data_IF_535606786441
#
_entry.id   IF_535606786441
#
_cell.length_a   1.000
_cell.length_b   1.000
_cell.length_c   1.000
_cell.angle_alpha   90.00
_cell.angle_beta   90.00
_cell.angle_gamma   90.00
#
_symmetry.space_group_name_H-M   'P 1'
#
loop_
_entity.id
_entity.type
_entity.pdbx_description
1 polymer ?
#
# COMPACT_ATOMS: atom_id res chain seq x y z
N UNK A 1 -1.59 -7.14 22.01
CA UNK A 1 -0.14 -7.02 20.85
C UNK A 1 -0.65 -8.19 19.97
N UNK A 2 -1.46 -8.97 20.26
CA UNK A 2 -1.39 -9.96 19.38
C UNK A 2 -2.19 -9.54 17.74
N UNK A 3 -2.69 -8.61 17.48
CA UNK A 3 -3.02 -8.36 16.34
C UNK A 3 -2.03 -7.87 15.67
N UNK A 4 -1.32 -7.29 16.19
CA UNK A 4 0.04 -6.49 15.59
C UNK A 4 1.01 -8.18 15.24
N UNK A 5 1.14 -9.10 16.31
CA UNK A 5 1.96 -10.25 15.99
C UNK A 5 1.30 -10.77 14.76
N UNK A 6 0.04 -11.09 14.75
CA UNK A 6 -1.13 -11.89 14.10
C UNK A 6 -0.59 -11.33 12.39
N UNK A 7 -0.94 -9.49 12.21
CA UNK A 7 -0.46 -9.18 11.45
C UNK A 7 0.83 -9.29 10.44
N UNK A 8 2.13 -8.86 11.34
CA UNK A 8 3.84 -9.35 11.05
C UNK A 8 3.47 -10.70 10.69
N UNK A 9 3.13 -11.65 11.92
CA UNK A 9 3.13 -13.27 10.52
C UNK A 9 2.51 -13.22 9.42
N UNK A 10 1.31 -12.74 9.20
CA UNK A 10 0.43 -12.78 8.39
C UNK A 10 1.25 -12.40 7.05
N UNK A 11 1.88 -11.43 7.20
CA UNK A 11 3.07 -10.74 6.22
C UNK A 11 4.56 -11.61 5.69
N UNK A 12 4.71 -11.96 7.34
CA UNK A 12 5.95 -12.97 6.66
C UNK A 12 5.72 -14.26 6.24
N UNK A 13 4.62 -15.12 6.08
CA UNK A 13 4.54 -16.28 5.42
C UNK A 13 3.64 -15.70 4.31
N UNK A 14 3.71 -14.32 3.58
CA UNK A 14 2.71 -14.80 1.97
C UNK A 14 3.79 -15.01 0.62
N UNK A 15 5.23 -15.48 0.87
CA UNK A 15 6.14 -16.13 0.02
C UNK A 15 7.48 -17.28 0.80
N UNK A 16 6.97 -18.17 1.50
CA UNK A 16 7.68 -18.95 2.03
C UNK A 16 8.35 -20.34 0.75
N UNK A 17 9.27 -20.20 0.44
CA UNK A 17 9.81 -21.28 -0.47
C UNK A 17 10.30 -22.36 0.64
N UNK A 18 9.55 -23.66 0.40
CA UNK A 18 10.27 -24.73 0.98
C UNK A 18 11.17 -25.83 0.04
N UNK A 19 12.42 -25.68 0.68
CA UNK A 19 13.49 -26.43 -0.11
C UNK A 19 13.65 -27.93 0.35
N UNK A 20 12.95 -29.03 0.09
CA UNK A 20 13.30 -30.52 1.02
C UNK A 20 14.74 -30.63 0.52
N UNK A 21 16.03 -30.38 0.87
CA UNK A 21 17.14 -30.44 0.85
C UNK A 21 17.73 -32.32 1.62
N UNK A 22 18.62 -32.71 0.91
CA UNK A 22 19.03 -34.06 1.16
C UNK A 22 18.22 -35.50 1.95
N UNK A 23 18.64 -36.51 0.82
CA UNK A 23 18.04 -37.76 0.94
C UNK A 23 19.64 -38.54 1.61
N UNK A 24 19.70 -38.99 2.39
CA UNK A 24 20.50 -39.95 3.24
C UNK A 24 21.16 -41.14 2.04
N UNK A 25 22.71 -41.07 2.69
CA UNK A 25 23.43 -41.75 1.16
C UNK A 25 23.04 -42.87 0.95
N UNK A 26 22.01 -43.86 0.57
CA UNK A 26 21.87 -45.50 0.21
C UNK A 26 20.66 -45.24 -0.42
N UNK A 27 19.69 -44.19 -0.73
CA UNK A 27 18.50 -44.46 -0.92
C UNK A 27 18.33 -44.22 -2.41
N UNK A 28 19.09 -44.18 -3.63
CA UNK A 28 19.11 -44.07 -5.31
C UNK A 28 18.23 -44.17 -6.05
N UNK A 29 16.72 -44.83 -5.48
CA UNK A 29 15.52 -44.78 -6.53
C UNK A 29 14.43 -44.12 -6.20
N UNK A 30 14.48 -43.59 -4.94
CA UNK A 30 13.11 -43.48 -4.27
C UNK A 30 13.55 -41.89 -3.66
N UNK A 31 14.30 -41.23 -3.91
CA UNK A 31 14.95 -40.02 -3.27
C UNK A 31 15.20 -38.87 -4.47
N UNK A 32 14.17 -38.99 -5.25
CA UNK A 32 13.86 -37.63 -5.77
C UNK A 32 13.12 -36.71 -5.07
N UNK A 33 13.64 -35.38 -4.71
CA UNK A 33 13.60 -34.27 -3.80
C UNK A 33 11.73 -34.32 -4.23
N UNK A 34 11.01 -33.94 -3.55
CA UNK A 34 9.73 -33.57 -3.82
C UNK A 34 9.26 -32.16 -4.77
N UNK A 35 8.53 -31.92 -5.82
CA UNK A 35 9.04 -30.62 -6.01
C UNK A 35 9.06 -29.54 -5.36
N UNK A 36 9.48 -28.31 -5.91
CA UNK A 36 9.62 -27.53 -4.97
C UNK A 36 8.28 -26.29 -5.20
N UNK A 37 7.70 -26.58 -4.14
CA UNK A 37 6.52 -25.82 -3.77
C UNK A 37 6.42 -24.42 -3.90
N UNK A 38 5.66 -23.30 -4.62
CA UNK A 38 5.56 -22.04 -4.40
C UNK A 38 3.95 -21.53 -3.47
N UNK A 39 4.01 -21.21 -2.23
CA UNK A 39 2.63 -21.56 -1.41
C UNK A 39 2.49 -19.52 -1.99
N UNK A 40 1.47 -19.34 -2.77
CA UNK A 40 1.16 -17.53 -2.87
C UNK A 40 -0.85 -18.09 -1.96
N UNK A 41 -0.79 -16.58 -1.44
CA UNK A 41 -2.03 -16.49 -0.80
C UNK A 41 -2.80 -15.87 -1.95
N UNK A 42 -3.71 -16.11 -2.24
CA UNK A 42 -5.20 -15.68 -3.00
C UNK A 42 -5.25 -13.91 -3.00
N UNK A 43 -5.42 -13.25 -3.65
CA UNK A 43 -5.66 -11.98 -3.42
C UNK A 43 -7.60 -11.92 -3.21
N UNK A 44 -8.01 -11.35 -2.04
CA UNK A 44 -9.30 -11.24 -2.16
C UNK A 44 -9.37 -9.56 -2.20
N UNK A 45 -10.45 -9.24 -3.03
CA UNK A 45 -10.83 -8.40 -3.54
C UNK A 45 -12.08 -8.01 -3.00
N UNK A 46 -12.33 -8.55 -2.25
CA UNK A 46 -13.85 -8.54 -1.31
C UNK A 46 -13.39 -8.11 0.23
N UNK A 47 -12.20 -7.99 0.84
CA UNK A 47 -11.50 -7.74 2.04
C UNK A 47 -12.09 -6.56 2.54
N UNK A 48 -12.36 -6.41 3.77
CA UNK A 48 -13.16 -4.99 4.48
C UNK A 48 -12.52 -3.69 4.56
N UNK A 49 -10.91 -4.10 4.34
CA UNK A 49 -9.68 -3.25 4.04
C UNK A 49 -10.16 -2.33 2.84
N UNK A 50 -10.74 -2.68 1.73
CA UNK A 50 -10.70 -2.48 0.57
C UNK A 50 -12.38 -1.96 0.47
N UNK A 51 -13.12 -1.72 1.40
CA UNK A 51 -14.49 -1.50 1.24
C UNK A 51 -14.04 0.66 1.82
N UNK A 52 -14.75 1.19 1.58
CA UNK A 52 -14.88 2.37 2.01
C UNK A 52 -16.34 2.58 3.13
N UNK A 53 -16.30 3.01 3.91
CA UNK A 53 -17.86 2.99 4.83
C UNK A 53 -18.39 1.32 5.18
N UNK A 54 -17.68 0.03 4.87
CA UNK A 54 -18.06 -1.18 4.61
C UNK A 54 -18.49 -1.49 3.24
N UNK A 55 -19.32 -0.67 2.76
CA UNK A 55 -20.32 -0.84 1.43
C UNK A 55 -19.56 -1.26 0.34
N UNK A 56 -18.68 0.12 0.03
CA UNK A 56 -18.15 0.67 -1.44
C UNK A 56 -17.14 0.32 -1.45
N UNK A 57 -16.84 -0.64 -2.87
CA UNK A 57 -15.27 -1.05 -3.01
C UNK A 57 -14.66 0.71 -3.39
N UNK A 58 -13.23 0.23 -3.04
CA UNK A 58 -12.45 1.93 -2.98
C UNK A 58 -12.10 2.44 -4.12
N UNK A 59 -11.78 1.74 -5.20
CA UNK A 59 -11.73 2.11 -6.86
C UNK A 59 -13.00 2.48 -6.67
N UNK A 60 -14.56 2.14 -6.83
CA UNK A 60 -16.12 2.84 -7.38
C UNK A 60 -15.89 4.21 -6.37
N UNK A 61 -16.06 3.83 -5.47
CA UNK A 61 -15.95 5.84 -4.19
C UNK A 61 -15.18 6.10 -4.99
N UNK A 62 -13.74 5.80 -5.59
CA UNK A 62 -13.05 7.32 -5.55
C UNK A 62 -12.92 7.78 -7.49
N UNK A 63 -13.53 7.03 -8.05
CA UNK A 63 -13.97 7.14 -9.20
C UNK A 63 -14.79 8.31 -9.48
N UNK A 64 -16.24 8.03 -8.59
CA UNK A 64 -17.06 9.06 -7.86
C UNK A 64 -16.87 10.21 -7.53
N UNK A 65 -15.87 9.79 -6.14
CA UNK A 65 -15.30 11.34 -5.81
C UNK A 65 -14.65 12.28 -6.69
N UNK A 66 -13.40 12.00 -7.63
CA UNK A 66 -12.80 12.40 -8.45
C UNK A 66 -13.67 13.07 -9.55
N UNK A 67 -14.77 12.48 -10.05
CA UNK A 67 -15.31 13.16 -10.88
C UNK A 67 -16.46 13.98 -10.47
N UNK A 68 -16.96 14.01 -9.56
CA UNK A 68 -17.57 14.88 -8.16
C UNK A 68 -16.76 15.78 -8.28
N UNK A 69 -15.16 15.50 -7.71
CA UNK A 69 -14.24 16.98 -7.29
C UNK A 69 -14.19 17.86 -8.78
N UNK A 70 -14.34 17.02 -9.84
CA UNK A 70 -13.97 17.40 -11.09
C UNK A 70 -14.68 18.95 -11.96
N UNK A 71 -16.26 18.35 -11.39
CA UNK A 71 -17.68 19.04 -11.52
C UNK A 71 -17.61 20.22 -10.56
N UNK A 72 -17.27 20.02 -9.07
CA UNK A 72 -16.87 21.32 -8.21
C UNK A 72 -15.94 22.26 -8.94
N UNK A 73 -14.90 21.54 -9.23
CA UNK A 73 -13.71 22.70 -10.15
C UNK A 73 -14.04 23.32 -11.17
N UNK A 74 -14.84 23.01 -12.05
CA UNK A 74 -15.51 23.52 -12.88
C UNK A 74 -16.33 24.20 -12.72
N UNK A 75 -17.38 24.04 -11.83
CA UNK A 75 -18.81 24.92 -11.14
C UNK A 75 -17.85 25.98 -10.41
N UNK A 76 -16.96 25.82 -9.71
CA UNK A 76 -16.13 27.30 -8.93
C UNK A 76 -15.40 28.10 -9.75
N UNK A 77 -15.31 27.79 -11.15
CA UNK A 77 -14.20 28.43 -12.06
C UNK A 77 -15.16 29.20 -13.25
N UNK A 78 -16.46 28.41 -13.19
CA UNK A 78 -17.89 29.23 -14.01
C UNK A 78 -18.29 29.68 -12.81
N UNK A 79 -18.60 29.46 -11.23
CA UNK A 79 -19.07 30.84 -10.68
C UNK A 79 -18.38 32.38 -10.24
N UNK A 80 -16.67 32.08 -10.47
CA UNK A 80 -16.03 32.69 -10.16
C UNK A 80 -15.54 33.67 -10.75
N UNK A 81 -15.49 33.21 -12.46
CA UNK A 81 -15.54 33.72 -14.00
C UNK A 81 -16.78 34.90 -14.21
N UNK A 82 -17.55 34.51 -13.95
CA UNK A 82 -19.03 35.17 -13.77
C UNK A 82 -19.61 35.85 -12.75
N UNK A 83 -19.01 36.01 -12.11
CA UNK A 83 -19.36 37.07 -10.69
C UNK A 83 -18.23 38.19 -10.66
N UNK A 84 -17.22 37.48 -10.67
CA UNK A 84 -16.01 38.60 -10.92
C UNK A 84 -16.30 39.75 -12.25
N UNK A 85 -16.06 41.11 -11.94
CA UNK A 85 -16.74 42.55 -12.57
C UNK A 85 -14.99 42.37 -13.04
N UNK A 86 -14.36 41.42 -14.22
CA UNK A 86 -13.34 41.87 -15.11
C UNK A 86 -12.68 42.88 -16.04
N UNK A 87 -13.94 43.78 -16.11
CA UNK A 87 -13.85 45.05 -16.78
C UNK A 87 -13.77 46.18 -16.27
N UNK A 88 -13.73 46.31 -15.18
CA UNK A 88 -14.28 47.42 -14.38
C UNK A 88 -12.41 48.08 -13.53
N UNK A 89 -11.52 47.04 -13.32
CA UNK A 89 -10.47 47.04 -13.10
C UNK A 89 -9.02 47.78 -13.89
N UNK A 90 -8.57 48.62 -13.72
CA UNK A 90 -7.48 48.98 -14.79
C UNK A 90 -6.07 48.68 -14.16
N UNK A 91 -6.53 47.52 -14.09
CA UNK A 91 -4.60 47.11 -13.16
C UNK A 91 -4.08 45.93 -13.31
N UNK A 92 -2.70 45.40 -13.67
CA UNK A 92 -2.49 44.05 -13.81
C UNK A 92 -2.93 43.24 -13.14
N UNK A 93 -3.12 43.19 -12.07
CA UNK A 93 -4.12 42.33 -10.76
C UNK A 93 -5.06 41.85 -11.06
N UNK A 94 -5.97 41.99 -12.17
CA UNK A 94 -6.89 41.08 -12.91
C UNK A 94 -6.34 40.14 -13.94
N UNK A 95 -5.37 40.98 -14.88
CA UNK A 95 -4.33 39.46 -15.46
C UNK A 95 -3.91 38.55 -14.70
N UNK A 96 -3.53 38.93 -13.27
CA UNK A 96 -2.86 37.75 -12.42
C UNK A 96 -3.76 36.82 -11.96
N UNK A 97 -5.24 37.39 -11.75
CA UNK A 97 -5.96 36.48 -11.12
C UNK A 97 -6.79 35.74 -12.23
N UNK A 98 -7.20 36.28 -12.71
CA UNK A 98 -7.64 35.78 -14.17
C UNK A 98 -6.58 34.17 -14.82
N UNK A 99 -5.32 34.31 -14.44
CA UNK A 99 -4.05 33.70 -14.85
C UNK A 99 -3.86 32.49 -13.98
N UNK A 100 -4.55 33.25 -12.95
CA UNK A 100 -4.44 31.87 -11.45
C UNK A 100 -5.84 30.95 -11.23
N UNK A 101 -6.98 31.72 -12.10
CA UNK A 101 -7.92 31.32 -12.58
C UNK A 101 -7.59 30.33 -13.22
N UNK A 102 -7.31 30.64 -14.60
CA UNK A 102 -7.18 29.84 -15.65
C UNK A 102 -6.47 28.16 -15.01
N UNK A 103 -5.06 27.96 -14.47
CA UNK A 103 -4.07 27.75 -13.91
C UNK A 103 -4.97 26.96 -12.93
N UNK A 104 -5.81 26.77 -12.00
CA UNK A 104 -6.59 26.52 -11.40
C UNK A 104 -7.64 25.61 -11.52
N UNK A 105 -8.05 25.83 -12.78
CA UNK A 105 -8.85 24.88 -13.82
C UNK A 105 -8.35 23.82 -14.26
N UNK A 106 -7.23 24.68 -15.27
CA UNK A 106 -5.91 23.29 -15.72
C UNK A 106 -5.55 22.49 -14.77
N UNK A 107 -5.00 22.40 -13.28
CA UNK A 107 -4.29 21.85 -12.89
C UNK A 107 -5.18 21.39 -11.46
N UNK A 108 -6.51 21.15 -11.39
CA UNK A 108 -7.66 20.69 -11.20
C UNK A 108 -8.25 19.59 -11.65
N UNK A 109 -8.98 20.38 -13.06
CA UNK A 109 -9.19 19.14 -14.22
C UNK A 109 -8.34 18.15 -14.44
N UNK A 110 -6.83 18.60 -14.47
CA UNK A 110 -5.57 17.37 -14.97
C UNK A 110 -5.58 16.42 -13.30
N UNK A 111 -5.56 17.05 -12.35
CA UNK A 111 -4.95 15.95 -11.17
C UNK A 111 -6.54 15.10 -10.99
N UNK A 112 -7.63 15.36 -11.23
CA UNK A 112 -9.12 14.28 -10.88
C UNK A 112 -8.57 13.70 -11.99
N UNK A 113 -8.48 14.12 -13.35
CA UNK A 113 -8.44 13.27 -14.51
C UNK A 113 -6.90 11.94 -14.36
N UNK A 114 -6.12 12.22 -13.64
CA UNK A 114 -4.74 11.44 -13.41
C UNK A 114 -5.53 10.52 -12.81
N UNK A 115 -6.64 10.88 -11.34
CA UNK A 115 -7.13 10.09 -11.26
C UNK A 115 -7.96 8.96 -11.55
N UNK A 116 -9.06 9.13 -12.34
CA UNK A 116 -9.38 8.91 -13.10
C UNK A 116 -9.12 8.11 -13.86
N UNK A 117 -7.70 8.33 -14.81
CA UNK A 117 -6.82 7.48 -15.58
C UNK A 117 -5.73 6.67 -15.43
N UNK A 118 -5.91 6.66 -13.65
CA UNK A 118 -4.99 5.75 -12.72
C UNK A 118 -5.90 4.60 -12.56
N UNK A 119 -6.72 4.69 -12.02
CA UNK A 119 -8.15 3.94 -11.66
C UNK A 119 -8.01 3.09 -12.95
N UNK A 120 -8.62 3.64 -14.18
CA UNK A 120 -8.87 2.70 -15.49
C UNK A 120 -7.44 2.20 -15.89
N UNK A 121 -6.34 2.68 -15.75
CA UNK A 121 -5.22 1.88 -16.15
C UNK A 121 -4.63 0.70 -15.03
N UNK A 122 -5.30 0.51 -13.94
CA UNK A 122 -5.00 0.26 -12.56
C UNK A 122 -3.72 0.43 -12.40
N UNK A 123 -3.30 1.18 -11.85
CA UNK A 123 -1.87 1.62 -11.67
C UNK A 123 -1.68 2.34 -10.43
N UNK A 124 -1.22 2.57 -9.63
CA UNK A 124 -1.10 3.25 -8.63
C UNK A 124 -0.17 4.82 -8.59
N UNK A 125 0.79 4.50 -9.59
CA UNK A 125 1.23 5.53 -9.72
C UNK A 125 0.55 7.21 -10.08
N UNK A 126 -0.16 7.05 -10.89
CA UNK A 126 -0.68 8.13 -11.52
C UNK A 126 -2.04 8.95 -10.26
N UNK A 127 -1.96 8.36 -9.25
CA UNK A 127 -2.51 8.33 -7.94
C UNK A 127 -1.99 9.46 -7.21
N UNK A 128 -0.52 9.88 -7.46
CA UNK A 128 0.52 10.72 -6.64
C UNK A 128 -0.12 11.93 -7.17
N UNK A 129 0.14 12.37 -8.17
CA UNK A 129 -0.40 13.98 -8.03
C UNK A 129 -1.72 14.50 -7.77
N UNK A 130 -2.52 13.71 -7.53
CA UNK A 130 -3.57 14.30 -6.38
C UNK A 130 -3.18 14.35 -5.52
N UNK A 131 -2.60 13.02 -4.49
CA UNK A 131 -2.38 13.30 -3.45
C UNK A 131 -1.34 14.14 -2.91
N UNK A 132 -0.13 14.67 -3.57
CA UNK A 132 0.62 15.72 -3.43
C UNK A 132 0.05 17.25 -3.81
N UNK A 133 -0.66 17.27 -4.60
CA UNK A 133 -0.97 18.76 -5.26
C UNK A 133 -2.74 18.59 -3.57
N UNK A 134 -2.84 17.86 -3.10
CA UNK A 134 -4.51 18.60 -1.84
C UNK A 134 -3.49 18.13 -0.68
N UNK A 135 -2.71 17.83 -0.51
CA UNK A 135 -1.77 17.87 1.00
C UNK A 135 -1.24 19.02 0.91
N UNK A 136 -0.81 19.65 0.04
CA UNK A 136 -0.12 21.26 -0.09
C UNK A 136 -1.38 21.96 0.17
N UNK A 137 -2.42 21.96 -0.69
CA UNK A 137 -3.77 22.06 -0.67
C UNK A 137 -4.01 22.66 0.98
N UNK A 138 -4.51 21.28 1.42
CA UNK A 138 -4.77 20.91 3.36
C UNK A 138 -4.33 21.60 4.02
N UNK A 139 -2.60 21.53 3.85
CA UNK A 139 -1.68 22.48 4.84
C UNK A 139 -2.15 23.87 4.49
N UNK A 140 -2.45 24.54 3.42
CA UNK A 140 -2.85 25.69 3.51
C UNK A 140 -3.95 26.45 4.11
N UNK A 141 -4.98 25.30 3.89
CA UNK A 141 -6.33 25.45 4.62
C UNK A 141 -6.41 25.30 6.10
N UNK A 142 -5.49 24.59 6.78
CA UNK A 142 -5.00 24.14 7.80
C UNK A 142 -4.30 25.69 9.33
N UNK A 143 -3.48 26.37 8.31
CA UNK A 143 -3.24 27.85 8.16
C UNK A 143 -4.21 28.97 8.40
N UNK A 144 -5.16 28.67 7.55
CA UNK A 144 -6.32 29.86 6.82
C UNK A 144 -7.58 29.18 8.16
N UNK A 145 -7.50 28.37 8.55
CA UNK A 145 -8.23 27.77 9.56
C UNK A 145 -7.56 28.50 10.95
N UNK A 146 -6.84 28.69 11.37
CA UNK A 146 -5.86 29.01 12.30
C UNK A 146 -6.00 30.17 12.60
N UNK A 147 -5.39 31.02 11.11
CA UNK A 147 -5.88 32.28 11.03
C UNK A 147 -7.07 32.85 11.42
N UNK A 148 -8.29 31.97 10.99
CA UNK A 148 -9.78 32.49 11.39
C UNK A 148 -9.48 32.58 12.75
N UNK A 149 -9.14 31.50 12.83
CA UNK A 149 -9.73 31.37 14.61
C UNK A 149 -9.20 32.65 15.58
N UNK A 150 -7.78 33.07 15.16
CA UNK A 150 -7.14 33.89 15.76
C UNK A 150 -7.96 35.44 15.68
N UNK A 151 -8.81 35.87 14.81
CA UNK A 151 -9.80 36.35 14.24
C UNK A 151 -10.69 36.42 14.35
N UNK A 152 -11.70 35.30 15.33
CA UNK A 152 -12.57 35.10 15.98
C UNK A 152 -12.47 36.02 17.88
N UNK A 153 -11.53 35.70 18.21
CA UNK A 153 -10.64 35.83 19.68
C UNK A 153 -10.22 37.51 19.87
N UNK A 154 -10.32 38.54 18.52
CA UNK A 154 -10.12 39.55 18.20
C UNK A 154 -11.51 40.05 18.90
N UNK A 155 -11.54 41.15 19.43
CA UNK A 155 -12.80 41.84 19.69
C UNK A 155 -13.44 42.40 18.39
N UNK A 156 -14.61 41.91 18.56
CA UNK A 156 -15.69 42.11 17.02
C UNK A 156 -15.98 43.56 16.60
N UNK A 157 -15.31 44.33 15.50
CA UNK A 157 -15.62 45.37 15.08
C UNK A 157 -16.88 45.27 14.63
N UNK A 158 -18.20 45.67 14.76
CA UNK A 158 -19.37 46.01 14.36
C UNK A 158 -19.93 46.14 12.59
N UNK A 159 -18.67 46.51 12.18
CA UNK A 159 -18.43 46.75 11.09
C UNK A 159 -18.14 45.75 9.73
N UNK A 160 -17.94 44.42 9.98
CA UNK A 160 -17.01 43.62 9.59
C UNK A 160 -18.27 42.25 9.76
N UNK A 161 -18.30 41.92 7.74
CA UNK A 161 -18.63 40.26 7.96
C UNK A 161 -18.49 39.34 9.00
N UNK A 162 -19.07 38.51 9.18
CA UNK A 162 -18.85 37.12 10.39
C UNK A 162 -18.05 36.52 10.04
N UNK A 163 -16.69 36.36 10.96
CA UNK A 163 -15.84 35.59 10.25
C UNK A 163 -16.03 34.37 10.31
N UNK A 164 -17.33 33.96 11.32
CA UNK A 164 -17.81 32.61 11.70
C UNK A 164 -17.99 31.63 10.29
N UNK A 165 -18.72 32.99 9.56
CA UNK A 165 -19.50 32.47 8.18
C UNK A 165 -18.27 31.22 7.73
N UNK A 166 -17.18 32.18 7.48
CA UNK A 166 -16.31 32.05 6.82
C UNK A 166 -15.50 30.71 7.51
N UNK A 167 -15.32 30.98 8.35
CA UNK A 167 -14.81 29.78 9.28
C UNK A 167 -15.51 28.14 9.01
N UNK A 168 -17.02 28.52 8.83
CA UNK A 168 -18.02 27.04 8.64
C UNK A 168 -17.81 26.78 7.16
N UNK A 169 -17.76 28.07 6.31
CA UNK A 169 -17.16 27.47 5.20
C UNK A 169 -16.31 26.78 4.93
N UNK A 170 -15.15 26.68 5.25
CA UNK A 170 -13.83 26.55 5.30
C UNK A 170 -13.60 25.47 5.66
N UNK A 171 -14.41 25.21 6.80
CA UNK A 171 -14.10 24.05 8.17
C UNK A 171 -15.00 22.53 6.97
N UNK A 172 -16.10 23.08 6.40
CA UNK A 172 -16.87 22.16 5.52
C UNK A 172 -16.08 21.60 4.47
N UNK A 173 -15.69 22.90 3.22
CA UNK A 173 -14.17 22.49 2.29
C UNK A 173 -13.55 21.80 2.86
N UNK A 174 -12.70 21.79 3.91
CA UNK A 174 -12.09 20.93 4.71
C UNK A 174 -12.04 19.46 4.61
N UNK A 175 -13.29 19.30 5.62
CA UNK A 175 -13.74 18.03 5.72
C UNK A 175 -14.10 17.05 4.65
N UNK A 176 -14.54 17.70 3.20
CA UNK A 176 -14.88 17.17 2.43
C UNK A 176 -13.67 16.86 1.55
N UNK A 177 -12.09 17.19 1.51
CA UNK A 177 -11.33 17.55 0.74
C UNK A 177 -10.56 16.31 1.67
N UNK A 178 -10.62 15.98 2.95
CA UNK A 178 -9.80 15.02 3.73
C UNK A 178 -10.81 13.95 3.03
N UNK A 179 -11.90 13.93 3.65
CA UNK A 179 -12.56 12.49 2.95
C UNK A 179 -12.09 12.33 1.27
N UNK A 180 -11.97 12.73 0.63
CA UNK A 180 -11.74 12.46 -0.38
C UNK A 180 -10.36 12.00 -0.98
N UNK A 181 -9.38 13.07 0.15
CA UNK A 181 -8.05 12.20 -0.08
C UNK A 181 -7.94 11.17 0.43
N UNK A 182 -8.74 10.91 1.61
CA UNK A 182 -8.52 9.46 2.41
C UNK A 182 -8.77 8.33 1.60
N UNK A 183 -10.12 8.85 0.77
CA UNK A 183 -10.50 7.57 0.14
C UNK A 183 -9.60 7.82 -1.32
N UNK A 184 -9.40 8.57 -2.02
CA UNK A 184 -7.70 8.32 -3.06
C UNK A 184 -6.44 7.26 -2.32
N UNK A 185 -6.31 7.79 -1.55
CA UNK A 185 -4.95 7.21 -0.31
C UNK A 185 -5.56 5.66 0.05
N UNK A 186 -6.29 5.35 0.27
CA UNK A 186 -6.73 3.47 0.15
C UNK A 186 -7.18 2.93 -1.08
N UNK A 187 -7.73 4.07 -1.87
CA UNK A 187 -7.10 3.36 -3.80
C UNK A 187 -6.02 2.85 -3.95
N UNK A 188 -5.04 3.70 -3.79
CA UNK A 188 -3.60 3.98 -4.31
C UNK A 188 -3.10 2.45 -3.37
N UNK A 189 -3.58 2.67 -1.94
CA UNK A 189 -2.95 1.22 -1.54
C UNK A 189 -3.70 -0.38 -1.66
N UNK A 190 -4.84 -0.20 -2.15
CA UNK A 190 -5.27 -1.04 -2.80
C UNK A 190 -4.30 -1.33 -4.41
N UNK A 191 -4.74 -0.23 -4.85
CA UNK A 191 -4.04 -0.88 -6.71
C UNK A 191 -2.19 -1.26 -6.29
N UNK A 192 -1.79 -0.74 -5.17
CA UNK A 192 -0.71 -1.01 -5.15
C UNK A 192 -0.36 -2.59 -4.32
N UNK A 193 -0.81 -3.40 -3.77
CA UNK A 193 -1.26 -4.41 -3.18
C UNK A 193 -1.04 -5.64 -4.37
N UNK A 194 -2.42 -4.92 -5.38
CA UNK A 194 -3.05 -6.23 -6.73
C UNK A 194 -1.62 -5.80 -7.42
N UNK A 195 -1.13 -4.83 -7.78
CA UNK A 195 0.37 -4.69 -8.73
C UNK A 195 1.07 -5.77 -8.11
N UNK A 196 1.67 -5.59 -7.11
CA UNK A 196 2.77 -6.36 -5.87
C UNK A 196 1.99 -8.25 -6.26
N UNK A 197 1.00 -8.36 -5.59
CA UNK A 197 0.30 -9.72 -6.10
C UNK A 197 0.58 -10.00 -7.27
N UNK A 198 -0.23 -9.35 -8.41
CA UNK A 198 -0.01 -9.73 -9.74
C UNK A 198 1.68 -10.16 -10.31
N UNK A 199 2.26 -9.01 -10.04
CA UNK A 199 4.27 -9.60 -10.21
C UNK A 199 4.54 -11.02 -9.29
N UNK A 200 4.34 -10.89 -8.41
CA UNK A 200 4.17 -12.20 -7.73
C UNK A 200 4.12 -13.75 -8.05
N UNK A 201 2.43 -13.48 -8.91
CA UNK A 201 1.93 -14.03 -9.87
C UNK A 201 2.57 -14.54 -10.60
N UNK A 202 3.09 -13.61 -11.77
CA UNK A 202 4.05 -13.41 -12.48
C UNK A 202 5.16 -14.39 -12.75
N UNK A 203 6.18 -14.04 -11.31
CA UNK A 203 7.28 -14.53 -10.82
C UNK A 203 7.27 -16.20 -10.76
N UNK A 204 6.15 -16.73 -9.98
CA UNK A 204 5.72 -18.01 -9.77
C UNK A 204 5.91 -18.32 -11.18
N UNK A 205 4.97 -18.07 -12.45
CA UNK A 205 4.58 -18.80 -12.95
C UNK A 205 6.10 -18.60 -14.10
N UNK A 206 6.86 -17.63 -14.42
CA UNK A 206 8.31 -17.93 -14.69
C UNK A 206 9.15 -18.60 -14.25
N UNK A 207 9.15 -18.71 -13.05
CA UNK A 207 9.29 -20.40 -12.52
C UNK A 207 9.39 -21.28 -12.81
N UNK A 208 8.02 -22.34 -12.76
CA UNK A 208 7.42 -22.75 -13.09
C UNK A 208 7.91 -22.87 -14.90
N UNK A 209 7.91 -22.53 -16.07
CA UNK A 209 8.53 -22.54 -17.12
C UNK A 209 9.90 -22.59 -16.92
N UNK A 210 10.46 -22.11 -16.04
CA UNK A 210 11.85 -22.68 -16.06
C UNK A 210 12.58 -23.69 -15.54
N UNK A 211 11.54 -24.49 -14.55
CA UNK A 211 11.80 -25.32 -13.71
C UNK A 211 10.25 -26.50 -13.35
N UNK A 212 10.22 -27.17 -14.79
CA UNK A 212 8.78 -27.80 -14.97
C UNK A 212 8.55 -28.74 -13.72
N UNK A 213 8.84 -29.04 -13.15
CA UNK A 213 9.35 -29.91 -11.63
C UNK A 213 8.34 -29.28 -10.41
N UNK A 214 8.41 -27.96 -11.00
CA UNK A 214 7.78 -26.75 -9.95
C UNK A 214 6.73 -26.92 -9.95
N UNK A 215 5.74 -26.37 -8.62
CA UNK A 215 4.06 -26.61 -8.15
C UNK A 215 4.11 -25.60 -7.75
N UNK A 216 2.99 -24.68 -7.65
CA UNK A 216 2.70 -23.58 -7.39
C UNK A 216 1.18 -24.21 -7.08
N UNK A 217 1.54 -23.66 -5.56
CA UNK A 217 -0.02 -23.86 -4.53
C UNK A 217 -0.66 -22.84 -4.30
N UNK A 218 -1.98 -22.63 -4.80
CA UNK A 218 -2.53 -21.53 -4.07
C UNK A 218 -3.09 -21.77 -2.87
N UNK A 219 -2.66 -20.93 -2.06
CA UNK A 219 -2.72 -21.65 -0.24
C UNK A 219 -4.31 -20.68 0.08
N UNK A 220 -5.67 -21.48 0.31
CA UNK A 220 -6.61 -20.69 0.70
C UNK A 220 -6.41 -20.38 2.49
N UNK A 221 -7.07 -19.14 2.73
CA UNK A 221 -6.64 -18.83 4.04
C UNK A 221 -6.48 -20.07 5.48
N UNK A 222 -7.39 -21.23 5.47
CA UNK A 222 -7.31 -22.03 6.18
C UNK A 222 -5.99 -23.08 6.19
N UNK A 223 -5.23 -23.16 4.67
CA UNK A 223 -4.09 -24.12 4.44
C UNK A 223 -2.36 -23.73 5.20
N UNK A 224 -2.69 -22.25 5.23
CA UNK A 224 -1.11 -21.65 5.58
C UNK A 224 -0.84 -21.92 6.93
N UNK A 225 -1.81 -22.20 7.77
CA UNK A 225 -1.57 -22.88 9.00
C UNK A 225 -1.38 -24.46 9.02
N UNK A 226 -1.69 -25.04 8.36
CA UNK A 226 -1.43 -26.12 8.03
C UNK A 226 -0.04 -26.65 7.20
N UNK A 227 0.33 -25.75 6.19
CA UNK A 227 1.65 -25.65 5.64
C UNK A 227 2.87 -25.42 6.39
N UNK A 228 2.75 -23.84 6.99
CA UNK A 228 3.48 -23.47 7.82
C UNK A 228 3.81 -24.56 9.16
N UNK A 229 2.96 -25.56 10.02
CA UNK A 229 3.15 -26.32 10.62
C UNK A 229 3.63 -27.28 10.05
N UNK A 230 3.50 -28.00 8.96
CA UNK A 230 4.45 -29.08 8.32
C UNK A 230 5.26 -28.84 8.21
N UNK A 231 5.97 -27.49 7.41
CA UNK A 231 7.42 -27.32 7.72
C UNK A 231 7.92 -26.83 9.11
N UNK A 232 7.44 -26.13 9.53
CA UNK A 232 8.10 -26.46 11.01
C UNK A 232 8.19 -27.56 12.06
N UNK A 233 7.36 -28.41 11.52
CA UNK A 233 7.37 -30.04 11.87
C UNK A 233 8.60 -30.53 11.73
N UNK A 234 8.83 -30.59 10.20
CA UNK A 234 10.12 -31.13 9.28
C UNK A 234 11.53 -30.18 10.18
N UNK A 235 11.53 -29.70 10.97
CA UNK A 235 12.76 -28.84 11.59
C UNK A 235 13.14 -29.65 12.64
N UNK A 236 11.61 -29.94 13.39
CA UNK A 236 12.02 -30.32 14.75
C UNK A 236 12.41 -31.72 15.09
N UNK A 237 12.04 -32.53 13.73
CA UNK A 237 12.40 -34.22 13.77
C UNK A 237 13.72 -33.59 13.86
N UNK A 238 14.30 -33.33 13.10
CA UNK A 238 16.08 -33.07 12.65
C UNK A 238 16.56 -32.42 13.91
N UNK A 239 16.08 -32.17 14.90
CA UNK A 239 16.66 -31.42 16.16
C UNK A 239 16.92 -32.67 17.11
N UNK A 240 16.04 -33.99 17.42
CA UNK A 240 16.39 -35.01 17.99
C UNK A 240 16.93 -35.78 17.60
N UNK A 241 17.61 -36.59 16.68
CA UNK A 241 18.13 -37.52 16.47
C UNK A 241 20.00 -37.47 16.38
N UNK A 242 20.36 -36.65 17.40
CA UNK A 242 21.83 -36.45 17.96
C UNK A 242 22.19 -36.66 19.26
N UNK A 243 21.65 -38.19 19.28
CA UNK A 243 22.34 -38.53 20.54
C UNK A 243 22.65 -39.85 20.62
N UNK A 244 23.88 -40.76 19.77
CA UNK A 244 24.08 -42.11 20.23
C UNK A 244 25.39 -42.09 20.29
N UNK A 245 25.66 -43.13 21.58
CA UNK A 245 27.13 -42.65 22.40
C UNK A 245 28.00 -43.62 22.01
N UNK A 246 29.01 -42.62 21.42
CA UNK A 246 29.93 -43.53 20.83
C UNK A 246 30.69 -45.10 21.45
N UNK A 247 31.08 -46.00 21.15
CA UNK A 247 31.84 -47.08 21.95
C UNK A 247 33.32 -46.91 22.04
N UNK A 248 33.78 -46.61 23.21
CA UNK A 248 35.40 -46.88 23.74
C UNK A 248 36.30 -47.57 22.90
N UNK A 249 37.66 -47.12 22.60
CA UNK A 249 38.69 -48.15 22.37
C UNK A 249 39.43 -48.52 23.33
N UNK A 250 40.36 -49.31 23.08
CA UNK A 250 41.10 -49.97 23.87
C UNK A 250 42.58 -49.67 23.31
N UNK A 251 43.53 -49.47 24.60
CA UNK A 251 44.76 -49.21 25.29
C UNK A 251 45.28 -50.20 24.54
N UNK A 252 46.66 -49.83 24.08
CA UNK A 252 47.99 -50.16 23.44
C UNK A 252 49.04 -49.14 23.11
N UNK A 253 49.74 -48.37 23.85
CA UNK A 253 51.16 -49.24 24.53
C UNK A 253 52.43 -49.32 23.23
N UNK A 254 53.42 -48.55 23.47
CA UNK A 254 54.78 -48.61 23.59
C UNK A 254 55.71 -48.13 22.32
N UNK A 255 56.51 -47.99 22.55
CA UNK A 255 58.01 -47.53 22.37
C UNK A 255 58.52 -46.97 21.26
N UNK A 256 59.56 -46.16 21.38
CA UNK A 256 60.66 -45.52 20.36
C UNK A 256 61.43 -46.24 19.94
N UNK A 257 62.31 -46.27 19.38
CA UNK A 257 63.97 -45.66 19.61
C UNK A 257 64.34 -44.79 18.49
N UNK A 258 65.72 -44.11 19.05
CA UNK A 258 67.05 -43.13 18.52
C UNK A 258 67.92 -43.49 16.93
N UNK A 259 68.30 -42.81 16.67
CA UNK A 259 69.43 -42.59 15.75
C UNK A 259 69.20 -41.95 14.46
N UNK A 260 69.67 -41.16 13.65
CA UNK A 260 70.76 -40.62 14.08
C UNK A 260 71.63 -39.72 12.08
N UNK A 261 71.79 -39.01 12.23
CA UNK A 261 72.97 -38.85 11.48
C UNK A 261 72.69 -36.94 11.11
#
# INVERSE_FOLDING_TARGET
MDWLRNYMIRKRDQATVSYSRFGRTGEEEEDRPPPTQIFLAPFNEDDPQFKVIGYWHVEKASVTLAAFGMCMVILLFISSFFEFNWYHHQRGVDISALLGLFTYLALGVLVHYYVLYGIKKQKAYYLLPFIVVYSVVLTGEAVALIGLIVKMVEPQDLNHPPFSGLFFSLLIIVIAQVFMLSTILRCRQYLSLKETHLLELQVAEKGKTQNPEMEIVIVGEGTIHQAASRAHASSDVEAQQHDVPTPSDPVMSADNPIYGH
#
